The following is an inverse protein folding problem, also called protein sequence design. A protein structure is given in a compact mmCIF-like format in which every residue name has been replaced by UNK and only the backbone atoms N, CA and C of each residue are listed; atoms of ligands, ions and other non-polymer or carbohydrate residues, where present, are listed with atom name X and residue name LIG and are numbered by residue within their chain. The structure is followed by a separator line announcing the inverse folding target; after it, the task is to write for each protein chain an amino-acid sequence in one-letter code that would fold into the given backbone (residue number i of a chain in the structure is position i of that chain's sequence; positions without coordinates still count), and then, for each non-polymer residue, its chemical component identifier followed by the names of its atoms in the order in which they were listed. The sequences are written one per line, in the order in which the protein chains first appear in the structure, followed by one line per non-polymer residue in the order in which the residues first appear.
data_IF_540518517388
#
_entry.id   IF_540518517388
#
_cell.length_a   1.000
_cell.length_b   1.000
_cell.length_c   1.000
_cell.angle_alpha   90.00
_cell.angle_beta   90.00
_cell.angle_gamma   90.00
#
_symmetry.space_group_name_H-M   'P 1'
#
loop_
_entity.id
_entity.type
_entity.pdbx_description
1 polymer ?
#
# COMPACT_ATOMS: atom_id res chain seq x y z
N UNK A 1 -21.91 -6.08 11.76
CA UNK A 1 -21.73 -5.01 10.99
C UNK A 1 -19.92 -5.25 10.68
N UNK A 2 -19.46 -5.29 9.49
CA UNK A 2 -18.46 -5.13 9.38
C UNK A 2 -17.35 -4.10 9.72
N UNK A 3 -16.43 -3.42 10.74
CA UNK A 3 -15.95 -2.42 10.70
C UNK A 3 -15.09 -1.92 9.43
N UNK A 4 -16.18 -1.15 8.98
CA UNK A 4 -15.37 -0.43 7.47
C UNK A 4 -14.23 -0.23 7.66
N UNK A 5 -12.98 -0.68 7.54
CA UNK A 5 -11.31 -0.27 7.73
C UNK A 5 -11.99 1.72 7.27
N UNK A 6 -11.50 2.69 7.95
CA UNK A 6 -11.85 3.86 6.95
C UNK A 6 -10.26 4.04 6.20
N UNK A 7 -9.17 3.45 6.46
CA UNK A 7 -8.44 3.18 5.99
C UNK A 7 -7.89 1.83 5.61
N UNK A 8 -7.38 1.31 4.18
CA UNK A 8 -6.63 0.08 3.72
C UNK A 8 -5.28 0.52 2.94
N UNK A 9 -4.35 -0.55 2.69
CA UNK A 9 -3.64 -0.10 1.82
C UNK A 9 -3.44 -1.44 1.17
N UNK A 10 -3.01 -1.72 0.41
CA UNK A 10 -3.12 -2.93 -0.91
C UNK A 10 -2.27 -2.70 -1.89
N UNK A 11 -1.07 -3.66 -2.02
CA UNK A 11 -0.05 -3.80 -2.60
C UNK A 11 -0.48 -4.82 -3.81
N UNK A 12 0.05 -4.55 -5.12
CA UNK A 12 -0.28 -5.47 -6.39
C UNK A 12 0.82 -5.98 -6.32
N UNK A 13 1.92 -6.61 -6.34
CA UNK A 13 2.97 -7.37 -6.84
C UNK A 13 2.77 -7.74 -8.22
N UNK A 14 3.94 -7.80 -8.56
CA UNK A 14 4.13 -8.11 -10.25
C UNK A 14 5.46 -8.79 -10.14
N UNK A 15 5.73 -10.25 -10.99
CA UNK A 15 6.91 -10.91 -11.27
C UNK A 15 7.02 -10.78 -12.55
N UNK A 16 8.94 -10.80 -12.83
CA UNK A 16 8.74 -10.90 -14.46
C UNK A 16 10.08 -11.60 -14.38
N UNK A 17 9.52 -12.66 -15.51
CA UNK A 17 10.11 -13.98 -15.59
C UNK A 17 9.77 -15.26 -14.89
N UNK A 18 10.45 -15.93 -14.61
CA UNK A 18 10.22 -17.25 -13.52
C UNK A 18 8.98 -17.23 -12.50
N UNK A 19 8.65 -18.55 -12.09
CA UNK A 19 7.14 -17.78 -11.61
C UNK A 19 6.92 -17.52 -9.62
N UNK A 20 6.22 -16.45 -9.77
CA UNK A 20 6.17 -15.93 -8.31
C UNK A 20 5.45 -16.54 -7.47
N UNK A 21 4.23 -15.60 -7.28
CA UNK A 21 3.26 -16.03 -5.68
C UNK A 21 3.51 -16.16 -4.50
N UNK A 22 2.81 -16.47 -3.81
CA UNK A 22 2.69 -16.37 -2.17
C UNK A 22 3.84 -16.91 -1.94
N UNK A 23 4.42 -18.33 -2.56
CA UNK A 23 5.67 -19.40 -2.00
C UNK A 23 6.74 -18.46 -2.00
N UNK A 24 7.08 -17.35 -3.01
CA UNK A 24 8.22 -16.71 -3.17
C UNK A 24 8.78 -15.30 -2.05
N UNK A 25 7.70 -14.80 -2.16
CA UNK A 25 6.85 -13.43 -1.26
C UNK A 25 7.22 -14.41 0.10
N UNK A 26 6.68 -15.09 0.31
CA UNK A 26 6.78 -15.33 2.20
C UNK A 26 8.30 -15.80 2.59
N UNK A 27 8.47 -16.82 1.49
CA UNK A 27 10.22 -16.86 1.64
C UNK A 27 11.12 -15.70 1.52
N UNK A 28 10.99 -14.85 0.90
CA UNK A 28 11.36 -13.17 1.08
C UNK A 28 11.26 -12.75 2.07
N UNK A 29 10.27 -12.56 2.40
CA UNK A 29 9.63 -11.79 3.70
C UNK A 29 10.42 -12.64 4.61
N UNK A 30 10.01 -13.83 5.21
CA UNK A 30 11.27 -14.38 6.50
C UNK A 30 12.55 -14.18 5.90
N UNK A 31 13.15 -14.00 5.19
CA UNK A 31 14.70 -13.91 5.02
C UNK A 31 14.83 -12.35 5.34
N UNK A 32 13.62 -11.60 5.19
CA UNK A 32 14.20 -10.48 5.84
C UNK A 32 13.34 -10.22 7.82
N UNK A 33 13.31 -11.31 7.98
CA UNK A 33 12.70 -11.25 9.38
C UNK A 33 11.41 -11.03 9.74
N UNK A 34 10.56 -11.33 8.65
CA UNK A 34 9.30 -11.64 8.61
C UNK A 34 9.11 -13.04 9.58
N UNK A 35 7.63 -13.31 10.30
CA UNK A 35 6.80 -14.34 10.72
C UNK A 35 5.98 -14.71 9.86
N UNK A 36 6.03 -15.93 8.76
CA UNK A 36 4.83 -16.22 7.86
C UNK A 36 4.50 -17.43 7.81
N UNK A 37 3.07 -17.33 8.52
CA UNK A 37 2.41 -18.32 8.60
C UNK A 37 1.07 -18.39 7.67
N UNK A 38 0.78 -19.44 7.16
CA UNK A 38 -0.44 -19.86 5.96
C UNK A 38 -0.25 -18.41 4.98
N UNK A 39 -1.01 -17.83 4.73
CA UNK A 39 -1.22 -16.59 3.69
C UNK A 39 -0.69 -15.81 4.89
N UNK A 40 -0.48 -15.30 5.64
CA UNK A 40 0.05 -14.00 6.34
C UNK A 40 1.94 -14.27 7.00
N UNK A 41 2.13 -13.15 6.72
CA UNK A 41 3.42 -12.54 7.33
C UNK A 41 3.05 -11.20 8.36
N UNK A 42 4.00 -11.25 9.52
CA UNK A 42 4.11 -10.44 10.86
C UNK A 42 5.21 -10.24 11.06
N UNK A 43 5.44 -8.73 11.09
CA UNK A 43 6.62 -8.24 12.05
C UNK A 43 6.18 -6.85 12.53
N UNK A 44 7.04 -6.75 14.05
CA UNK A 44 6.54 -5.85 14.60
C UNK A 44 4.97 -4.85 14.70
N UNK A 45 4.51 -6.23 14.82
CA UNK A 45 2.50 -5.87 14.73
C UNK A 45 2.09 -5.67 14.06
N UNK A 46 2.94 -5.32 12.45
CA UNK A 46 2.17 -5.19 11.21
C UNK A 46 2.50 -6.55 10.76
N UNK A 47 0.85 -6.59 10.07
CA UNK A 47 0.58 -7.94 9.62
C UNK A 47 -0.01 -7.67 8.15
N UNK A 48 0.54 -8.56 6.81
CA UNK A 48 0.58 -8.37 5.64
C UNK A 48 -0.17 -9.22 5.15
N UNK A 49 -1.56 -9.34 4.45
CA UNK A 49 -2.20 -11.02 3.84
C UNK A 49 -1.99 -11.09 2.40
N UNK A 50 -2.01 -12.21 2.10
CA UNK A 50 -1.59 -12.68 0.66
C UNK A 50 -3.59 -12.55 0.57
N UNK A 51 -3.76 -12.15 -0.50
CA UNK A 51 -5.49 -11.64 -0.66
C UNK A 51 -6.18 -12.33 -1.69
N UNK A 52 -4.68 -13.08 -2.64
CA UNK A 52 -5.55 -13.06 -3.97
C UNK A 52 -4.29 -13.57 -4.63
N UNK A 53 -4.01 -14.56 -5.74
CA UNK A 53 -3.16 -14.99 -6.26
C UNK A 53 -3.33 -14.94 -7.73
N UNK A 54 -2.73 -14.58 -8.82
CA UNK A 54 -3.24 -14.88 -10.37
C UNK A 54 -3.13 -16.51 -10.99
N UNK A 55 -3.45 -17.08 -11.35
CA UNK A 55 -3.66 -17.90 -12.05
C UNK A 55 -1.71 -18.74 -12.19
N UNK A 56 -1.49 -17.73 -13.47
CA UNK A 56 0.22 -17.61 -13.80
C UNK A 56 1.10 -17.28 -12.71
N UNK A 57 0.78 -17.12 -11.47
CA UNK A 57 1.49 -16.88 -10.50
C UNK A 57 2.59 -15.40 -10.82
N UNK A 58 2.11 -14.37 -11.81
CA UNK A 58 2.80 -13.37 -12.34
C UNK A 58 2.37 -12.44 -11.45
N UNK A 59 0.88 -12.07 -10.58
CA UNK A 59 0.30 -11.13 -10.02
C UNK A 59 0.01 -12.01 -8.40
N UNK A 60 0.63 -10.85 -7.38
CA UNK A 60 -0.20 -11.43 -6.30
C UNK A 60 -0.67 -9.80 -5.58
N UNK A 61 -1.98 -9.69 -4.76
CA UNK A 61 -2.46 -8.67 -4.12
C UNK A 61 -2.47 -8.92 -2.70
N UNK A 62 -1.58 -8.39 -2.31
CA UNK A 62 -0.99 -8.35 -0.74
C UNK A 62 -2.31 -6.86 0.19
N UNK A 63 -2.66 -7.38 1.23
CA UNK A 63 -3.28 -6.17 2.03
C UNK A 63 -2.64 -6.25 3.32
N UNK A 64 -2.38 -4.99 3.76
CA UNK A 64 -1.95 -4.55 5.11
C UNK A 64 -3.09 -3.80 5.87
N UNK A 65 -3.01 -4.86 7.54
CA UNK A 65 -3.91 -3.77 8.11
C UNK A 65 -3.49 -2.30 8.63
N UNK A 66 -4.37 -1.59 8.42
CA UNK A 66 -3.53 -0.42 8.85
C UNK A 66 -4.34 0.53 10.38
N UNK A 67 -4.66 -0.90 11.02
CA UNK A 67 -5.05 -0.49 12.68
C UNK A 67 -3.66 -0.26 13.55
N UNK A 68 -2.87 0.02 12.90
CA UNK A 68 -1.72 0.34 13.60
C UNK A 68 -0.65 1.29 12.75
N UNK A 69 -1.57 2.34 12.55
CA UNK A 69 -1.08 3.26 11.61
C UNK A 69 0.85 3.45 11.83
N UNK A 70 1.12 4.30 13.10
CA UNK A 70 2.61 4.56 13.44
C UNK A 70 3.49 3.21 13.21
N UNK A 71 3.14 2.13 13.47
CA UNK A 71 4.17 0.54 13.31
C UNK A 71 4.39 0.77 11.60
N UNK A 72 3.16 0.92 10.89
CA UNK A 72 2.91 0.61 9.41
C UNK A 72 4.37 1.84 8.65
N UNK A 73 3.88 3.53 9.66
CA UNK A 73 4.67 4.13 8.87
C UNK A 73 6.38 3.64 8.82
N UNK A 74 6.78 3.07 10.23
CA UNK A 74 8.34 2.54 9.99
C UNK A 74 8.83 1.36 8.85
N UNK A 75 7.74 0.60 8.98
CA UNK A 75 7.92 -0.99 8.37
C UNK A 75 7.55 -0.65 6.77
N UNK A 76 6.76 0.37 6.56
CA UNK A 76 6.45 0.18 5.16
C UNK A 76 7.49 0.14 3.89
N UNK A 77 8.66 0.62 4.23
CA UNK A 77 9.85 0.91 3.54
C UNK A 77 10.64 -0.16 3.61
N UNK A 78 10.59 -1.12 4.57
CA UNK A 78 11.42 -2.40 4.85
C UNK A 78 10.38 -3.45 4.03
N UNK A 79 9.35 -3.36 4.43
CA UNK A 79 8.45 -4.11 3.40
C UNK A 79 8.69 -4.15 2.01
N UNK A 80 8.64 -2.92 1.12
CA UNK A 80 8.66 -2.21 -0.43
C UNK A 80 10.26 -3.09 -0.74
N UNK A 81 10.93 -2.68 -0.09
CA UNK A 81 12.66 -3.24 -0.11
C UNK A 81 12.25 -4.97 -0.25
N UNK A 82 12.19 -5.23 0.94
CA UNK A 82 12.36 -6.79 0.57
C UNK A 82 11.07 -7.51 -0.53
N UNK A 83 9.83 -6.81 -0.48
CA UNK A 83 9.39 -7.16 -2.06
C UNK A 83 10.50 -7.33 -3.42
N UNK A 84 11.13 -5.96 -3.88
CA UNK A 84 11.57 -6.01 -4.28
C UNK A 84 12.51 -6.94 -4.37
N UNK A 85 12.63 -7.54 -3.93
CA UNK A 85 14.01 -8.99 -4.14
C UNK A 85 13.67 -10.00 -4.89
N UNK A 86 12.24 -9.58 -4.77
CA UNK A 86 11.60 -10.66 -6.02
C UNK A 86 10.46 -10.25 -7.00
N UNK A 87 9.85 -9.04 -6.61
CA UNK A 87 9.10 -8.45 -7.73
C UNK A 87 9.50 -7.05 -8.91
N UNK A 88 9.26 -7.65 -9.88
CA UNK A 88 9.79 -6.22 -10.89
C UNK A 88 9.38 -4.83 -10.29
N UNK A 89 7.79 -4.68 -10.32
CA UNK A 89 7.20 -3.43 -9.83
C UNK A 89 5.96 -3.91 -8.95
N UNK A 90 5.55 -2.97 -7.81
CA UNK A 90 4.97 -3.14 -6.89
C UNK A 90 3.55 -1.71 -7.22
N UNK A 91 2.08 -2.00 -7.71
CA UNK A 91 1.47 -1.26 -7.73
C UNK A 91 0.95 -0.42 -6.26
N UNK A 92 0.41 0.01 -6.03
CA UNK A 92 0.27 0.49 -4.10
C UNK A 92 -1.24 1.50 -4.13
N UNK A 93 -1.62 1.38 -3.53
CA UNK A 93 -3.39 1.64 -3.61
C UNK A 93 -3.81 1.56 -2.36
N UNK A 94 -3.65 3.29 -1.49
CA UNK A 94 -4.91 3.58 -0.97
C UNK A 94 -6.09 4.11 -0.83
N UNK A 95 -6.71 3.02 0.08
CA UNK A 95 -8.18 3.56 0.79
C UNK A 95 -8.56 4.13 1.16
N UNK A 96 -9.11 5.29 1.41
CA UNK A 96 -9.32 6.14 2.64
C UNK A 96 -10.58 6.33 2.66
N UNK A 97 -11.30 6.33 3.55
CA UNK A 97 -12.74 6.78 3.50
C UNK A 97 -13.21 7.81 4.60
N UNK A 98 -14.47 8.50 4.30
CA UNK A 98 -15.20 9.69 5.63
C UNK A 98 -14.06 10.71 6.18
N UNK A 99 -13.77 10.94 6.84
CA UNK A 99 -12.63 12.25 7.59
C UNK A 99 -11.24 11.95 7.00
N UNK A 100 -10.97 10.90 6.93
CA UNK A 100 -9.62 10.59 6.90
C UNK A 100 -9.91 11.08 4.43
N UNK A 101 -10.94 10.90 3.79
CA UNK A 101 -10.93 10.91 2.70
C UNK A 101 -11.05 12.49 2.39
N UNK A 102 -11.43 13.20 3.05
CA UNK A 102 -11.86 15.03 3.17
C UNK A 102 -10.15 15.60 3.44
N UNK A 103 -9.36 15.48 4.53
CA UNK A 103 -8.42 15.72 5.04
C UNK A 103 -7.28 15.34 4.62
N UNK A 104 -7.01 14.29 3.75
CA UNK A 104 -5.88 14.07 2.53
C UNK A 104 -6.18 14.73 0.88
N UNK A 105 -7.73 14.32 0.87
CA UNK A 105 -7.87 14.86 -0.83
C UNK A 105 -7.78 17.01 -0.61
N UNK A 106 -7.81 17.67 1.11
CA UNK A 106 -7.59 18.76 0.83
C UNK A 106 -5.75 19.09 1.26
N UNK A 107 -5.54 18.32 1.15
CA UNK A 107 -3.74 18.38 1.39
C UNK A 107 -2.87 18.17 0.16
N UNK A 108 -3.63 17.20 -0.70
CA UNK A 108 -3.17 17.21 -2.07
C UNK A 108 -4.17 18.03 -3.15
N UNK A 109 -5.12 18.78 -2.17
CA UNK A 109 -5.92 19.91 -3.21
C UNK A 109 -6.62 18.92 -4.41
N UNK A 110 -7.25 18.49 -3.92
CA UNK A 110 -7.98 17.59 -4.90
C UNK A 110 -9.53 18.03 -4.76
N UNK A 111 -10.30 18.14 -5.72
CA UNK A 111 -11.97 18.92 -6.02
C UNK A 111 -12.22 17.43 -5.84
N UNK A 112 -13.81 18.04 -5.46
CA UNK A 112 -15.00 16.83 -5.87
C UNK A 112 -15.38 16.03 -7.47
N UNK A 113 -15.59 14.72 -7.37
CA UNK A 113 -15.74 13.94 -8.03
C UNK A 113 -14.33 14.36 -9.06
N UNK A 114 -13.46 14.48 -8.83
CA UNK A 114 -12.53 14.41 -10.03
C UNK A 114 -11.16 12.97 -10.15
N UNK A 115 -10.71 13.34 -10.78
CA UNK A 115 -9.58 11.91 -10.92
C UNK A 115 -8.40 12.40 -11.68
N UNK A 116 -7.48 13.06 -10.60
CA UNK A 116 -5.96 13.66 -10.82
C UNK A 116 -5.12 13.04 -10.91
N UNK A 117 -3.78 13.19 -12.37
CA UNK A 117 -2.82 12.59 -11.87
C UNK A 117 -1.81 13.98 -11.50
N UNK A 118 -1.05 13.70 -10.58
CA UNK A 118 -0.26 14.30 -9.53
C UNK A 118 1.37 14.11 -9.59
N UNK A 119 2.61 14.91 -9.88
CA UNK A 119 3.56 14.46 -9.49
C UNK A 119 4.13 14.59 -8.46
N UNK A 120 4.17 14.09 -7.32
CA UNK A 120 4.64 13.97 -6.16
C UNK A 120 5.90 12.84 -5.86
N UNK A 121 6.48 13.88 -4.96
CA UNK A 121 8.18 13.44 -4.71
C UNK A 121 9.26 12.65 -6.04
N UNK A 122 8.28 12.95 -7.28
CA UNK A 122 9.21 12.61 -8.21
C UNK A 122 7.87 11.15 -8.46
N UNK A 123 6.97 10.63 -8.52
CA UNK A 123 6.04 9.63 -8.19
C UNK A 123 4.93 10.40 -9.31
N UNK A 124 4.33 9.54 -10.32
CA UNK A 124 3.10 9.88 -11.16
C UNK A 124 2.16 8.89 -10.19
N UNK A 125 1.18 10.07 -8.96
CA UNK A 125 0.40 9.89 -8.38
C UNK A 125 -1.03 9.75 -9.31
N UNK A 126 -2.08 8.57 -9.28
CA UNK A 126 -3.56 8.98 -9.43
C UNK A 126 -4.25 9.14 -8.00
N UNK A 127 -5.34 10.34 -8.21
CA UNK A 127 -5.98 10.27 -7.31
C UNK A 127 -7.26 10.91 -7.59
N UNK A 128 -8.56 10.05 -7.30
CA UNK A 128 -9.57 9.63 -7.41
C UNK A 128 -10.52 9.64 -5.89
N UNK A 129 -11.31 11.12 -5.90
CA UNK A 129 -12.46 11.48 -5.24
C UNK A 129 -13.92 10.59 -5.70
N UNK A 130 -13.98 10.33 -4.63
CA UNK A 130 -16.01 10.06 -5.06
C UNK A 130 -16.15 10.55 -3.82
N UNK A 131 -17.02 12.02 -4.16
CA UNK A 131 -17.48 12.58 -3.01
C UNK A 131 -19.48 11.96 -2.59
N UNK A 132 -19.90 11.31 -3.15
CA UNK A 132 -21.12 10.46 -2.86
C UNK A 132 -20.69 9.26 -1.91
N UNK A 133 -19.72 8.99 -1.98
CA UNK A 133 -19.42 7.82 -1.08
C UNK A 133 -18.54 8.05 0.16
N UNK A 134 -17.71 9.40 0.21
CA UNK A 134 -16.72 9.97 0.67
C UNK A 134 -15.60 9.30 0.56
N UNK A 135 -14.94 8.56 -0.29
CA UNK A 135 -13.87 8.04 -0.59
C UNK A 135 -12.98 8.84 -1.42
N UNK A 136 -11.64 8.36 -0.92
CA UNK A 136 -10.54 8.71 -1.74
C UNK A 136 -9.50 7.55 -1.74
N UNK A 137 -9.41 7.69 -3.23
CA UNK A 137 -8.13 6.63 -3.60
C UNK A 137 -6.83 7.22 -4.05
N UNK A 138 -6.00 6.84 -3.81
CA UNK A 138 -4.52 7.16 -4.28
C UNK A 138 -3.87 5.52 -4.70
N UNK A 139 -3.26 5.74 -6.04
CA UNK A 139 -2.50 4.82 -6.43
C UNK A 139 -1.22 4.89 -7.47
N UNK A 140 -0.39 4.70 -7.15
CA UNK A 140 1.01 4.71 -8.06
C UNK A 140 1.89 3.59 -8.32
N UNK A 141 2.30 3.48 -9.32
CA UNK A 141 3.25 2.53 -9.86
C UNK A 141 4.67 2.81 -8.79
N UNK A 142 5.33 1.74 -8.29
CA UNK A 142 6.40 1.17 -7.79
C UNK A 142 7.55 0.79 -8.19
N UNK A 143 8.25 1.41 -8.77
CA UNK A 143 9.90 0.80 -9.00
C UNK A 143 10.67 0.81 -7.71
N UNK A 144 11.97 0.04 -7.71
CA UNK A 144 13.29 -0.42 -6.90
C UNK A 144 13.79 1.35 -6.48
N UNK A 145 14.38 2.04 -7.73
CA UNK A 145 14.92 3.58 -7.68
C UNK A 145 13.77 4.41 -7.07
N UNK A 146 12.58 4.44 -7.07
CA UNK A 146 11.86 5.23 -6.47
C UNK A 146 11.06 4.89 -4.80
N UNK A 147 11.83 3.94 -4.33
CA UNK A 147 11.53 3.45 -3.18
C UNK A 147 11.47 4.92 -1.53
N UNK A 148 12.37 4.96 -1.44
CA UNK A 148 12.46 6.54 -0.64
C UNK A 148 11.77 8.15 -1.15
N UNK A 149 11.01 7.77 -2.18
CA UNK A 149 9.69 8.98 -2.79
C UNK A 149 8.65 8.42 -2.04
N UNK A 150 8.19 6.86 -2.53
CA UNK A 150 7.34 5.87 -1.71
C UNK A 150 6.87 6.06 -0.62
N UNK A 151 8.04 6.29 -0.10
CA UNK A 151 8.50 6.31 1.34
C UNK A 151 8.07 7.91 2.27
N UNK A 152 8.29 8.69 1.38
CA UNK A 152 8.22 10.18 2.07
C UNK A 152 6.40 10.43 1.46
N UNK A 153 6.16 9.80 0.72
CA UNK A 153 4.27 9.87 0.17
C UNK A 153 3.65 9.16 1.37
N UNK A 154 4.44 8.11 1.88
CA UNK A 154 3.31 7.20 2.46
C UNK A 154 3.26 7.71 4.08
N UNK A 155 4.32 8.23 4.44
CA UNK A 155 4.88 9.42 5.41
C UNK A 155 3.63 10.64 5.59
N UNK A 156 3.49 11.38 4.47
CA UNK A 156 2.74 12.34 4.12
C UNK A 156 1.15 12.00 4.58
N UNK A 157 0.92 10.82 3.83
CA UNK A 157 -0.47 9.83 3.84
C UNK A 157 -1.03 9.79 5.16
N UNK A 158 0.29 8.51 5.70
CA UNK A 158 -0.34 8.08 7.32
C UNK A 158 -0.18 9.00 8.53
N UNK A 159 0.77 10.19 8.15
CA UNK A 159 0.83 11.59 9.33
C UNK A 159 -0.49 12.36 9.48
N UNK A 160 -1.83 12.30 8.56
CA UNK A 160 -2.76 13.08 8.36
C UNK A 160 -3.95 11.82 8.68
N UNK A 161 -3.56 10.88 8.70
CA UNK A 161 -4.46 9.70 9.29
C UNK A 161 -4.07 9.64 10.68
N UNK A 162 -3.16 9.60 11.23
CA UNK A 162 -2.90 9.44 12.57
C UNK A 162 -3.71 10.78 13.32
N UNK A 163 -3.23 11.63 12.64
CA UNK A 163 -3.60 13.13 13.13
C UNK A 163 -5.01 13.59 13.18
N UNK A 164 -6.19 12.87 12.47
CA UNK A 164 -7.21 12.63 13.07
C UNK A 164 -7.79 11.36 13.86
N UNK A 165 -7.06 10.66 14.17
CA UNK A 165 -7.44 9.19 15.58
C UNK A 165 -7.46 10.22 17.13
#
# INVERSE_FOLDING_TARGET
MSNVRSCSLTLVCRFYGEEGGWRKIASTLNECGWITEGMYSRKDDVEVKCFAESNDRKEIILTLDMGRMDKILKIFRELVEALFRCCWYVDVYYHLRGSFAEKISEKFSVTDMEKVRKKIHGLEVLIEKKTNVNLLNISYRLSRDRVKSASKLHSEIIKEVIDVE
#
